data_IF_348849311056
#
_entry.id   IF_348849311056
#
_cell.length_a   1.000
_cell.length_b   1.000
_cell.length_c   1.000
_cell.angle_alpha   90.00
_cell.angle_beta   90.00
_cell.angle_gamma   90.00
#
_symmetry.space_group_name_H-M   'P 1'
#
loop_
_entity.id
_entity.type
_entity.pdbx_description
1 polymer ?
#
# COMPACT_ATOMS: atom_id res chain seq x y z
N UNK A 1 0.04 37.42 17.20
CA UNK A 1 0.17 36.49 18.57
C UNK A 1 -1.25 35.97 18.70
N UNK A 2 -2.17 36.34 19.01
CA UNK A 2 -3.25 35.74 19.45
C UNK A 2 -4.04 34.93 18.39
N UNK A 3 -4.18 35.36 16.92
CA UNK A 3 -4.53 34.72 15.62
C UNK A 3 -3.68 33.65 15.55
N UNK A 4 -2.37 34.15 15.51
CA UNK A 4 -1.06 32.75 15.03
C UNK A 4 -1.26 31.63 16.37
N UNK A 5 -1.18 31.76 17.41
CA UNK A 5 -2.03 30.56 18.43
C UNK A 5 -3.24 30.22 18.39
N UNK A 6 -4.54 30.45 17.75
CA UNK A 6 -5.12 29.95 17.56
C UNK A 6 -5.35 29.38 16.27
N UNK A 7 -4.79 29.80 15.04
CA UNK A 7 -4.24 28.82 13.62
C UNK A 7 -3.83 27.79 13.86
N UNK A 8 -2.50 27.73 14.77
CA UNK A 8 -1.59 26.57 15.29
C UNK A 8 -2.48 25.53 15.87
N UNK A 9 -3.30 26.34 16.69
CA UNK A 9 -3.98 25.19 18.11
C UNK A 9 -5.33 24.18 16.63
N UNK A 10 -5.25 25.02 15.82
CA UNK A 10 -6.50 24.60 14.48
C UNK A 10 -5.92 23.10 14.02
N UNK A 11 -4.67 23.82 13.71
CA UNK A 11 -3.79 22.69 12.79
C UNK A 11 -3.38 21.65 13.32
N UNK A 12 -3.01 21.52 15.12
CA UNK A 12 -2.62 20.65 15.48
C UNK A 12 -4.01 19.99 15.94
N UNK A 13 -5.38 20.32 16.04
CA UNK A 13 -6.59 19.81 16.01
C UNK A 13 -6.43 18.68 14.93
N UNK A 14 -6.61 19.45 13.53
CA UNK A 14 -6.54 18.72 11.97
C UNK A 14 -5.63 17.42 12.24
N UNK A 15 -4.50 17.69 12.63
CA UNK A 15 -3.15 16.57 12.39
C UNK A 15 -3.41 15.40 13.62
N UNK A 16 -3.62 15.60 14.48
CA UNK A 16 -4.41 14.52 15.43
C UNK A 16 -5.45 13.72 14.89
N UNK A 17 -6.35 14.45 14.20
CA UNK A 17 -7.82 13.69 13.85
C UNK A 17 -6.97 12.59 12.64
N UNK A 18 -6.34 13.53 11.67
CA UNK A 18 -5.65 12.48 10.56
C UNK A 18 -4.84 11.43 11.31
N UNK A 19 -3.73 11.80 11.96
CA UNK A 19 -3.37 10.57 13.07
C UNK A 19 -4.49 9.46 13.37
N UNK A 20 -5.24 9.53 14.37
CA UNK A 20 -5.87 8.95 14.50
C UNK A 20 -6.82 7.78 13.14
N UNK A 21 -7.12 8.29 11.88
CA UNK A 21 -7.95 7.89 11.19
C UNK A 21 -6.58 7.47 9.88
N UNK A 22 -5.74 7.15 10.10
CA UNK A 22 -4.73 7.06 9.09
C UNK A 22 -4.68 5.51 8.91
N UNK A 23 -5.12 4.46 9.89
CA UNK A 23 -5.13 3.10 9.05
C UNK A 23 -6.13 3.36 7.51
N UNK A 24 -6.90 4.11 7.47
CA UNK A 24 -7.96 4.35 5.79
C UNK A 24 -7.04 4.08 5.03
N UNK A 25 -5.58 4.74 5.20
CA UNK A 25 -4.74 5.05 3.60
C UNK A 25 -4.07 3.43 3.94
N UNK A 26 -3.56 2.87 4.20
CA UNK A 26 -2.93 1.49 4.09
C UNK A 26 -4.11 0.80 3.41
N UNK A 27 -4.78 0.51 4.09
CA UNK A 27 -6.10 -0.52 4.15
C UNK A 27 -7.25 0.01 2.43
N UNK A 28 -6.94 1.04 2.41
CA UNK A 28 -7.15 1.50 0.61
C UNK A 28 -6.27 0.82 -0.24
N UNK A 29 -4.86 1.11 0.45
CA UNK A 29 -3.95 0.57 -0.47
C UNK A 29 -3.73 -1.05 -0.57
N UNK A 30 -4.34 -1.67 0.19
CA UNK A 30 -4.81 -3.37 0.59
C UNK A 30 -6.16 -3.55 -0.95
N UNK A 31 -6.94 -2.60 -0.51
CA UNK A 31 -8.16 -2.51 -1.41
C UNK A 31 -8.09 -2.72 -2.58
N UNK A 32 -7.01 -1.77 -3.49
CA UNK A 32 -6.35 -1.57 -4.75
C UNK A 32 -5.49 -2.73 -5.15
N UNK A 33 -4.87 -2.99 -3.90
CA UNK A 33 -3.95 -4.65 -4.72
C UNK A 33 -4.86 -5.79 -4.86
N UNK A 34 -5.93 -5.68 -3.45
CA UNK A 34 -7.00 -6.94 -3.53
C UNK A 34 -7.96 -7.26 -4.97
N UNK A 35 -7.91 -5.77 -5.79
CA UNK A 35 -8.78 -5.78 -6.72
C UNK A 35 -8.16 -5.75 -8.11
N UNK A 36 -6.52 -5.55 -7.78
CA UNK A 36 -5.74 -5.91 -9.08
C UNK A 36 -6.11 -4.76 -9.91
N UNK A 37 -6.02 -3.31 -9.46
CA UNK A 37 -6.72 -1.92 -10.00
C UNK A 37 -5.84 -1.45 -10.68
N UNK A 38 -4.09 -1.55 -10.19
CA UNK A 38 -2.84 -0.96 -10.55
C UNK A 38 -2.50 -1.99 -12.31
N UNK A 39 -3.37 -3.27 -11.94
CA UNK A 39 -2.83 -3.96 -13.58
C UNK A 39 -3.93 -3.55 -14.43
N UNK A 40 -5.19 -3.74 -13.77
CA UNK A 40 -6.28 -3.32 -15.10
C UNK A 40 -5.66 -1.85 -15.61
N UNK A 41 -5.13 -0.47 -14.46
CA UNK A 41 -4.74 0.81 -14.96
C UNK A 41 -3.71 1.03 -15.92
N UNK A 42 -2.59 -0.60 -15.98
CA UNK A 42 -1.73 -0.34 -16.88
C UNK A 42 -2.20 -1.07 -18.10
N UNK A 43 -2.75 -2.12 -17.86
CA UNK A 43 -3.28 -2.78 -19.62
C UNK A 43 -4.22 -1.73 -19.91
N UNK A 44 -5.41 -1.37 -19.67
CA UNK A 44 -6.53 -0.64 -20.30
C UNK A 44 -6.60 0.79 -19.55
N UNK A 45 -5.91 1.39 -19.65
CA UNK A 45 -5.68 3.11 -19.13
C UNK A 45 -6.55 4.28 -19.47
N UNK A 46 -7.58 3.45 -20.59
CA UNK A 46 -8.91 4.59 -21.10
C UNK A 46 -9.96 4.12 -20.45
N UNK A 47 -10.37 3.41 -19.76
CA UNK A 47 -11.30 2.24 -19.08
C UNK A 47 -11.43 3.21 -17.72
N UNK A 48 -10.55 3.87 -17.03
CA UNK A 48 -10.47 4.10 -15.47
C UNK A 48 -11.43 4.58 -15.06
N UNK A 49 -12.10 4.41 -14.51
CA UNK A 49 -11.97 3.78 -13.24
C UNK A 49 -12.84 2.36 -13.92
N UNK A 50 -11.75 1.63 -14.09
CA UNK A 50 -11.86 -0.12 -14.74
C UNK A 50 -12.93 -1.03 -14.83
N UNK A 51 -13.87 -0.70 -15.76
CA UNK A 51 -14.99 -0.75 -16.01
C UNK A 51 -15.14 -2.58 -15.97
N UNK A 52 -15.67 -3.00 -15.26
CA UNK A 52 -16.25 -4.48 -15.30
C UNK A 52 -15.54 -5.23 -13.60
N UNK A 53 -14.71 -4.76 -12.66
CA UNK A 53 -14.37 -5.27 -11.41
C UNK A 53 -16.54 -5.40 -10.90
N UNK A 54 -16.44 -6.48 -10.31
CA UNK A 54 -17.48 -6.90 -9.65
C UNK A 54 -18.18 -6.32 -8.34
N UNK A 55 -17.31 -4.76 -8.29
CA UNK A 55 -17.55 -3.71 -6.91
C UNK A 55 -18.05 -2.81 -7.69
N UNK A 56 -18.59 -1.89 -6.87
CA UNK A 56 -19.55 -0.82 -7.18
C UNK A 56 -18.26 0.38 -7.44
N UNK A 57 -19.23 0.88 -8.28
CA UNK A 57 -18.13 2.02 -9.20
C UNK A 57 -17.65 3.17 -8.36
N UNK A 58 -18.59 3.41 -7.81
CA UNK A 58 -18.84 5.05 -6.60
C UNK A 58 -17.82 4.63 -5.74
N UNK A 59 -17.42 3.63 -4.77
CA UNK A 59 -16.70 3.27 -4.11
C UNK A 59 -15.55 2.76 -4.59
N UNK A 60 -15.61 1.99 -5.42
CA UNK A 60 -13.78 2.53 -5.85
C UNK A 60 -13.40 3.93 -5.94
N UNK A 61 -13.72 4.56 -6.66
CA UNK A 61 -14.09 5.95 -7.22
C UNK A 61 -13.36 6.60 -5.93
N UNK A 62 -14.50 6.60 -4.38
CA UNK A 62 -14.17 6.85 -3.63
C UNK A 62 -12.29 6.60 -3.13
N UNK A 63 -12.42 5.43 -2.90
CA UNK A 63 -11.04 4.59 -2.61
C UNK A 63 -9.77 5.52 -3.49
N UNK A 64 -10.01 5.24 -4.88
CA UNK A 64 -9.22 5.85 -5.88
C UNK A 64 -8.42 7.21 -5.07
N UNK A 65 -9.58 8.15 -5.13
CA UNK A 65 -9.53 9.54 -4.45
C UNK A 65 -8.75 9.81 -3.69
N UNK A 66 -8.94 9.02 -2.29
CA UNK A 66 -7.85 9.09 -1.66
C UNK A 66 -6.48 8.32 -1.28
N UNK A 67 -6.30 7.68 -2.31
CA UNK A 67 -5.04 7.17 -2.98
C UNK A 67 -4.55 8.37 -3.85
N UNK A 68 -5.07 9.19 -4.31
CA UNK A 68 -4.44 10.08 -5.38
C UNK A 68 -4.13 11.70 -4.21
N UNK A 69 -4.73 11.50 -2.75
CA UNK A 69 -3.67 12.54 -2.26
C UNK A 69 -2.78 11.77 -1.49
N UNK A 70 -2.50 10.83 -1.87
CA UNK A 70 -1.08 10.05 -1.38
C UNK A 70 -0.23 10.29 -2.79
N UNK A 71 -0.81 10.21 -3.82
CA UNK A 71 0.20 10.22 -4.65
C UNK A 71 0.43 8.87 -5.40
N UNK A 72 -0.58 7.82 -5.09
CA UNK A 72 -0.31 6.75 -5.64
C UNK A 72 -1.18 7.04 -7.41
N UNK A 73 -2.06 7.78 -7.42
CA UNK A 73 -2.81 7.87 -8.33
C UNK A 73 -2.85 9.00 -9.11
N UNK A 74 -3.50 9.65 -10.21
CA UNK A 74 -3.50 10.89 -10.45
C UNK A 74 -5.35 11.15 -10.91
N UNK A 75 -5.66 12.12 -10.56
CA UNK A 75 -7.27 12.07 -11.03
C UNK A 75 -7.43 12.93 -11.65
N UNK A 76 -7.95 12.67 -13.19
CA UNK A 76 -8.17 13.87 -14.50
C UNK A 76 -10.03 13.88 -14.19
N UNK A 77 -10.26 15.24 -14.18
CA UNK A 77 -11.87 15.37 -14.40
C UNK A 77 -11.95 16.12 -15.34
N UNK A 78 -12.50 15.58 -16.22
CA UNK A 78 -13.34 16.17 -17.43
C UNK A 78 -14.94 16.81 -17.05
N UNK A 79 -15.02 17.62 -17.60
CA UNK A 79 -16.75 18.37 -17.86
C UNK A 79 -17.17 18.18 -19.15
N UNK A 80 -18.20 17.35 -19.23
CA UNK A 80 -18.99 17.38 -20.85
C UNK A 80 -19.77 18.86 -20.92
N UNK A 81 -19.93 19.68 -21.48
CA UNK A 81 -20.70 20.87 -21.47
C UNK A 81 -22.12 20.65 -21.55
N UNK A 82 -22.94 19.77 -21.81
CA UNK A 82 -23.83 19.71 -21.59
C UNK A 82 -24.48 18.16 -20.41
N UNK A 83 -23.61 18.69 -19.09
CA UNK A 83 -23.97 17.56 -18.53
C UNK A 83 -23.69 17.86 -16.62
N UNK A 84 -24.41 18.16 -16.36
CA UNK A 84 -23.72 18.13 -14.84
C UNK A 84 -22.97 17.11 -14.12
N UNK A 85 -22.46 16.32 -14.53
CA UNK A 85 -22.01 15.62 -13.88
C UNK A 85 -20.33 15.52 -14.45
N UNK A 86 -19.20 15.62 -13.61
CA UNK A 86 -17.91 15.53 -13.73
C UNK A 86 -18.21 13.98 -14.26
N UNK A 87 -16.93 13.90 -15.34
CA UNK A 87 -16.23 12.14 -15.22
C UNK A 87 -14.93 12.36 -14.74
N UNK A 88 -14.22 11.78 -13.71
CA UNK A 88 -13.48 11.34 -13.63
C UNK A 88 -12.65 10.10 -13.80
N UNK A 89 -11.09 9.82 -14.01
CA UNK A 89 -10.76 9.23 -14.90
C UNK A 89 -9.15 9.27 -13.58
N UNK A 90 -8.39 7.71 -13.30
CA UNK A 90 -7.40 8.28 -12.91
C UNK A 90 -6.62 7.33 -13.38
N UNK A 91 -5.29 7.97 -13.60
CA UNK A 91 -4.00 7.36 -13.94
C UNK A 91 -2.69 7.15 -12.97
N UNK A 92 -2.14 5.41 -13.22
CA UNK A 92 -1.02 5.58 -12.31
C UNK A 92 0.21 6.67 -12.68
N UNK A 93 0.84 7.09 -11.26
CA UNK A 93 1.78 8.11 -10.74
C UNK A 93 2.87 6.84 -10.63
N UNK A 94 4.60 7.13 -11.00
CA UNK A 94 5.72 6.78 -10.20
C UNK A 94 5.07 5.78 -9.25
N UNK A 95 4.80 6.01 -7.97
CA UNK A 95 4.36 5.03 -7.11
C UNK A 95 3.35 4.07 -7.04
N UNK A 96 2.31 4.24 -7.92
CA UNK A 96 1.41 3.31 -8.19
C UNK A 96 1.69 2.73 -9.33
N UNK A 97 2.84 2.79 -10.41
CA UNK A 97 3.63 1.54 -10.53
C UNK A 97 4.02 0.67 -10.36
N UNK A 98 4.59 0.88 -9.44
CA UNK A 98 5.43 0.00 -8.35
C UNK A 98 4.35 -1.13 -8.09
N UNK A 99 2.71 -1.07 -7.85
CA UNK A 99 2.01 -2.09 -7.02
C UNK A 99 1.66 -2.94 -8.69
N UNK A 100 1.98 -2.54 -9.95
CA UNK A 100 2.00 -3.42 -11.52
C UNK A 100 3.23 -4.35 -11.09
N UNK A 101 2.32 -6.11 -11.94
CA UNK A 101 2.99 -6.66 -11.79
C UNK A 101 3.87 -6.88 -13.04
N UNK A 102 5.29 -7.20 -12.79
CA UNK A 102 6.22 -7.07 -13.64
C UNK A 102 6.27 -8.57 -14.62
N UNK A 103 7.16 -8.74 -15.11
CA UNK A 103 6.93 -9.82 -16.22
C UNK A 103 7.84 -11.17 -15.82
N UNK A 104 8.14 -11.02 -14.33
CA UNK A 104 8.41 -12.32 -13.69
C UNK A 104 7.16 -12.61 -12.64
N UNK A 105 6.08 -11.79 -12.52
CA UNK A 105 4.76 -11.74 -11.73
C UNK A 105 5.36 -11.31 -10.23
N UNK A 106 6.36 -10.41 -10.32
CA UNK A 106 7.00 -9.42 -9.08
C UNK A 106 6.19 -8.17 -9.29
N UNK A 107 5.85 -7.64 -7.62
CA UNK A 107 5.65 -6.36 -7.21
C UNK A 107 5.73 -6.09 -5.96
N UNK A 108 5.36 -4.25 -5.45
CA UNK A 108 5.32 -4.09 -3.78
C UNK A 108 3.55 -4.58 -3.75
N UNK A 109 2.46 -4.81 -4.72
CA UNK A 109 1.60 -5.13 -4.35
C UNK A 109 1.24 -6.02 -3.80
N UNK A 110 2.53 -7.37 -3.46
CA UNK A 110 2.86 -8.63 -2.47
C UNK A 110 3.23 -8.23 -1.47
N UNK A 111 4.41 -7.19 -1.45
CA UNK A 111 4.52 -6.41 0.22
C UNK A 111 3.14 -5.96 0.49
N UNK A 112 2.55 -5.27 0.20
CA UNK A 112 0.91 -4.52 0.77
C UNK A 112 0.63 -5.55 1.35
N UNK A 113 0.27 -6.36 0.63
CA UNK A 113 -0.57 -7.68 1.13
C UNK A 113 -0.31 -8.54 2.35
N UNK A 114 1.22 -9.04 2.43
CA UNK A 114 1.76 -9.24 3.49
C UNK A 114 1.55 -8.66 5.04
N UNK A 115 2.36 -7.38 5.01
CA UNK A 115 1.98 -6.29 5.92
C UNK A 115 0.96 -6.07 6.21
N UNK A 116 -0.75 -6.69 5.67
CA UNK A 116 -1.90 -6.40 6.25
C UNK A 116 -2.69 -7.98 6.49
N UNK A 117 -2.14 -9.12 6.43
CA UNK A 117 -2.26 -10.28 6.86
C UNK A 117 -2.83 -10.03 8.36
N UNK A 118 -4.04 -10.59 8.44
CA UNK A 118 -5.07 -10.82 10.24
C UNK A 118 -4.17 -11.03 11.28
N UNK A 119 -3.09 -11.73 11.16
CA UNK A 119 -2.46 -12.51 12.12
C UNK A 119 -1.68 -10.94 12.37
N UNK A 120 -0.69 -10.44 11.59
CA UNK A 120 0.06 -9.56 11.70
C UNK A 120 -0.62 -8.15 11.99
N UNK A 121 -1.56 -8.01 11.38
CA UNK A 121 -2.50 -6.63 12.06
C UNK A 121 -3.49 -6.70 13.32
N UNK A 122 -3.73 -7.86 13.94
CA UNK A 122 -4.02 -7.82 15.49
C UNK A 122 -2.73 -7.88 16.14
N UNK A 123 -1.65 -7.89 15.89
CA UNK A 123 -0.65 -7.74 16.73
C UNK A 123 -0.12 -5.67 17.18
N UNK A 124 -0.76 -5.14 16.11
CA UNK A 124 -0.33 -3.60 16.35
C UNK A 124 -1.43 -2.74 17.25
N UNK A 125 -2.19 -3.66 18.13
CA UNK A 125 -2.89 -2.75 19.07
C UNK A 125 -2.46 -2.81 20.13
N UNK A 126 -1.21 -4.12 20.47
CA UNK A 126 -0.62 -4.75 21.43
C UNK A 126 1.08 -4.00 21.35
N UNK A 127 1.11 -3.58 20.59
CA UNK A 127 2.42 -2.78 20.06
C UNK A 127 2.98 -1.87 21.64
N UNK A 128 2.29 -1.44 22.27
CA UNK A 128 2.46 -0.69 23.73
C UNK A 128 2.42 -1.64 24.97
N UNK A 129 2.36 -2.87 24.78
CA UNK A 129 3.18 -4.33 25.83
C UNK A 129 4.16 -4.22 25.57
N UNK A 130 4.79 -4.42 24.32
CA UNK A 130 6.32 -4.49 24.12
C UNK A 130 6.75 -3.73 24.94
N UNK A 131 6.74 -2.14 25.31
CA UNK A 131 7.05 -1.53 26.54
C UNK A 131 6.86 -2.06 27.89
N UNK A 132 5.85 -2.44 28.53
CA UNK A 132 5.34 -2.93 29.39
C UNK A 132 6.53 -4.16 29.48
N UNK A 133 6.35 -5.42 28.86
CA UNK A 133 7.15 -6.75 28.81
C UNK A 133 8.15 -6.74 27.16
N UNK A 134 9.34 -6.00 27.81
CA UNK A 134 10.28 -6.29 26.48
C UNK A 134 10.26 -7.60 25.99
N UNK A 135 10.42 -9.00 27.30
CA UNK A 135 10.70 -10.28 26.66
C UNK A 135 9.31 -10.88 25.68
N UNK A 136 8.15 -10.10 25.52
CA UNK A 136 7.39 -10.90 24.84
C UNK A 136 6.81 -9.71 23.51
N UNK A 137 6.96 -9.96 22.40
CA UNK A 137 6.73 -9.85 21.28
C UNK A 137 5.24 -9.52 20.99
N UNK A 138 4.73 -8.57 20.52
CA UNK A 138 3.07 -8.36 20.41
C UNK A 138 2.77 -10.16 19.83
N UNK A 139 3.14 -10.11 17.95
CA UNK A 139 2.79 -11.08 17.67
C UNK A 139 2.81 -12.38 18.06
N UNK A 140 3.81 -12.92 19.13
CA UNK A 140 3.94 -13.95 19.61
C UNK A 140 3.09 -14.21 20.71
N UNK A 141 1.78 -12.41 21.14
CA UNK A 141 1.14 -12.61 22.36
C UNK A 141 -0.30 -13.40 21.31
N UNK A 142 -0.31 -12.97 20.37
CA UNK A 142 -1.74 -12.69 19.57
C UNK A 142 -1.52 -14.13 18.77
N UNK A 143 -0.71 -14.84 18.46
CA UNK A 143 -0.55 -16.20 17.47
C UNK A 143 0.07 -17.40 18.18
N UNK A 144 1.00 -17.27 19.34
CA UNK A 144 1.00 -17.84 20.05
C UNK A 144 2.90 -18.61 19.77
N UNK A 145 3.38 -17.73 18.88
CA UNK A 145 4.65 -18.30 18.32
C UNK A 145 5.45 -17.11 17.37
N UNK A 146 6.64 -17.09 17.21
CA UNK A 146 7.01 -16.24 16.63
C UNK A 146 6.82 -16.28 14.78
N UNK A 147 6.70 -15.09 14.44
CA UNK A 147 6.61 -14.58 12.98
C UNK A 147 6.74 -15.93 11.66
N UNK A 148 8.04 -15.99 12.09
CA UNK A 148 8.71 -16.84 10.80
C UNK A 148 8.23 -18.10 11.16
N UNK A 149 8.34 -18.55 12.90
CA UNK A 149 7.55 -20.08 12.39
C UNK A 149 6.21 -20.33 12.52
N UNK A 150 5.50 -18.98 12.61
CA UNK A 150 4.05 -18.93 12.01
C UNK A 150 4.10 -18.99 10.79
N UNK A 151 4.84 -18.36 10.02
CA UNK A 151 4.70 -18.40 8.38
C UNK A 151 5.14 -19.80 7.89
N UNK A 152 6.16 -20.53 7.89
CA UNK A 152 6.90 -21.58 7.90
C UNK A 152 6.04 -22.67 8.11
N UNK A 153 5.07 -22.89 8.87
CA UNK A 153 3.96 -24.00 8.84
C UNK A 153 2.99 -23.53 7.97
N UNK A 154 2.96 -22.57 7.32
CA UNK A 154 1.52 -22.48 6.46
C UNK A 154 1.87 -21.71 5.24
N UNK A 155 1.88 -22.70 3.95
CA UNK A 155 2.45 -22.74 2.81
C UNK A 155 1.97 -21.40 1.93
N UNK A 156 0.90 -21.20 2.31
CA UNK A 156 0.41 -20.02 1.07
C UNK A 156 0.78 -18.86 1.92
N UNK A 157 0.83 -18.24 3.45
CA UNK A 157 1.55 -17.48 3.79
C UNK A 157 2.91 -17.22 3.91
N UNK A 158 3.80 -18.30 4.02
CA UNK A 158 5.18 -18.07 3.38
C UNK A 158 5.17 -18.07 1.97
N UNK A 159 4.19 -18.51 1.23
CA UNK A 159 4.60 -17.99 -0.07
C UNK A 159 4.14 -16.72 -0.92
N UNK A 160 3.25 -15.85 0.24
CA UNK A 160 3.32 -14.43 -0.06
C UNK A 160 4.24 -13.63 0.70
N UNK A 161 4.89 -14.19 1.89
CA UNK A 161 6.04 -13.60 2.27
C UNK A 161 7.38 -13.90 1.73
N UNK A 162 7.41 -14.95 0.70
CA UNK A 162 8.55 -15.18 -0.20
C UNK A 162 8.90 -13.95 -1.37
N UNK A 163 6.99 -14.00 -1.84
CA UNK A 163 6.69 -13.04 -3.31
C UNK A 163 7.11 -11.68 -2.64
N UNK A 164 6.26 -11.23 -1.44
CA UNK A 164 6.70 -9.93 -0.95
C UNK A 164 8.00 -9.68 -0.63
N UNK A 165 9.05 -10.40 -0.18
CA UNK A 165 10.11 -9.87 -0.12
C UNK A 165 10.81 -10.08 -1.05
N UNK A 166 10.76 -11.05 -2.39
CA UNK A 166 11.22 -11.24 -4.23
C UNK A 166 10.66 -9.92 -4.63
N UNK A 167 9.31 -9.25 -4.38
CA UNK A 167 9.09 -8.16 -5.06
C UNK A 167 10.07 -6.58 -4.76
N UNK A 168 10.09 -6.58 -3.22
CA UNK A 168 10.81 -5.56 -3.10
C UNK A 168 12.64 -5.72 -3.08
N UNK A 169 12.74 -7.12 -3.17
CA UNK A 169 14.57 -6.84 -3.21
C UNK A 169 14.90 -6.77 -4.72
N UNK A 170 14.17 -7.70 -5.55
CA UNK A 170 15.01 -7.92 -6.97
C UNK A 170 14.48 -6.59 -7.37
N UNK A 171 14.04 -5.76 -7.91
CA UNK A 171 13.69 -4.84 -8.56
C UNK A 171 14.90 -3.82 -7.91
N UNK A 172 15.09 -3.66 -6.72
CA UNK A 172 16.48 -3.10 -5.53
C UNK A 172 17.65 -3.69 -6.37
N UNK A 173 17.60 -4.95 -6.38
CA UNK A 173 19.21 -5.27 -6.95
C UNK A 173 19.34 -5.02 -8.39
N UNK A 174 18.42 -5.11 -8.95
CA UNK A 174 18.63 -4.47 -10.30
C UNK A 174 19.25 -3.33 -10.69
N UNK A 175 18.60 -2.40 -9.87
CA UNK A 175 19.31 -0.96 -10.04
C UNK A 175 19.91 -0.67 -9.05
N UNK A 176 20.56 -1.25 -8.12
CA UNK A 176 21.87 -1.36 -7.40
C UNK A 176 23.16 -1.40 -8.46
N UNK A 177 23.03 -2.81 -8.88
CA UNK A 177 23.72 -3.46 -9.79
C UNK A 177 24.17 -2.89 -11.43
N UNK A 178 23.01 -2.00 -11.60
CA UNK A 178 23.38 -0.91 -12.69
C UNK A 178 24.06 0.02 -12.07
N UNK A 179 24.64 0.69 -11.28
CA UNK A 179 25.22 1.57 -10.32
C UNK A 179 26.79 1.09 -9.65
N UNK A 180 26.74 0.13 -9.15
CA UNK A 180 27.61 -0.57 -8.37
C UNK A 180 28.53 -1.71 -9.09
N UNK A 181 29.53 -1.38 -9.09
CA UNK A 181 30.43 -2.26 -9.96
C UNK A 181 32.06 -2.53 -8.78
N UNK A 182 31.62 -2.95 -7.71
CA UNK A 182 32.29 -3.28 -6.75
C UNK A 182 32.31 -5.05 -6.77
N UNK A 183 31.67 -5.38 -7.79
CA UNK A 183 31.43 -7.21 -8.13
C UNK A 183 32.13 -6.76 -8.98
N UNK A 184 33.23 -6.06 -10.27
CA UNK A 184 33.54 -6.52 -11.12
C UNK A 184 34.59 -7.22 -11.07
N UNK A 185 34.65 -8.49 -11.51
CA UNK A 185 36.03 -9.94 -11.31
C UNK A 185 35.51 -10.57 -10.66
N UNK A 186 34.81 -10.37 -9.34
CA UNK A 186 34.22 -11.78 -8.93
C UNK A 186 33.90 -13.02 -9.80
N UNK A 187 34.16 -14.12 -9.59
CA UNK A 187 34.31 -15.26 -10.42
C UNK A 187 33.64 -16.25 -9.17
N UNK A 188 32.53 -17.07 -9.76
CA UNK A 188 31.75 -18.12 -8.65
C UNK A 188 32.73 -19.37 -8.28
#
# INVERSE_FOLDING_TARGET
>A
MENESTENRNQARIAIMELAHMISVPMSLNAVVRLNVADAIWQDPDTCPPRGHQGDPENLQRILRMLTSYGVFAEHVSKTPDSDTSERQYSLTEVGKTLVTDSEGLSYASYVLQHHQDELMRAWPLVHEAVVDPTLEPFVKVNGEPAYSYYGKRPEMNGLMVKAMSGASVPFMKAFLDVYDGFDGVTQ
#
